data_IF_420468995319
#
_entry.id   IF_420468995319
#
_cell.length_a   1.000
_cell.length_b   1.000
_cell.length_c   1.000
_cell.angle_alpha   90.00
_cell.angle_beta   90.00
_cell.angle_gamma   90.00
#
_symmetry.space_group_name_H-M   'P 1'
#
loop_
_entity.id
_entity.type
_entity.pdbx_description
1 polymer ?
#
# COMPACT_ATOMS: atom_id res chain seq x y z
N UNK A 1 -40.48 66.22 34.05
CA UNK A 1 -41.57 66.94 34.13
C UNK A 1 -41.54 67.54 32.29
N UNK A 2 -42.39 67.08 31.39
CA UNK A 2 -42.93 67.74 30.29
C UNK A 2 -41.84 67.70 29.06
N UNK A 3 -42.17 66.75 27.83
CA UNK A 3 -42.66 67.50 27.08
C UNK A 3 -41.10 67.77 26.03
N UNK A 4 -40.25 66.73 24.65
CA UNK A 4 -40.25 67.79 23.61
C UNK A 4 -40.78 66.92 22.48
N UNK A 5 -41.14 67.44 21.32
CA UNK A 5 -42.12 67.21 20.39
C UNK A 5 -41.11 66.47 19.29
N UNK A 6 -41.70 65.96 18.22
CA UNK A 6 -41.17 64.98 16.93
C UNK A 6 -40.81 66.30 16.22
N UNK A 7 -40.12 66.19 15.54
CA UNK A 7 -39.27 66.44 14.23
C UNK A 7 -38.86 65.74 13.47
N UNK A 8 -39.73 65.40 12.35
CA UNK A 8 -39.81 64.33 11.05
C UNK A 8 -39.08 64.87 10.37
N UNK A 9 -37.98 63.53 10.32
CA UNK A 9 -36.59 63.59 9.22
C UNK A 9 -37.50 63.01 8.25
N UNK A 10 -37.77 63.32 6.54
CA UNK A 10 -37.42 62.82 5.26
C UNK A 10 -36.08 62.52 4.85
N UNK A 11 -36.01 61.05 4.57
CA UNK A 11 -35.08 60.32 4.31
C UNK A 11 -35.17 60.06 2.79
N UNK A 12 -34.48 60.34 1.47
CA UNK A 12 -35.05 59.73 0.78
C UNK A 12 -34.53 58.53 0.37
N UNK A 13 -35.46 57.20 -0.17
CA UNK A 13 -34.64 55.76 -0.25
C UNK A 13 -34.46 56.00 -1.85
N UNK A 14 -33.24 56.29 -2.09
CA UNK A 14 -32.19 55.79 -3.58
C UNK A 14 -32.43 54.12 -3.67
N UNK A 15 -33.00 53.93 -4.90
CA UNK A 15 -32.70 52.56 -4.75
C UNK A 15 -32.01 52.14 -6.18
N UNK A 16 -30.98 51.86 -5.09
CA UNK A 16 -29.14 50.71 -6.19
C UNK A 16 -29.96 50.03 -7.09
N UNK A 17 -30.43 49.38 -7.79
CA UNK A 17 -30.45 48.47 -8.60
C UNK A 17 -29.25 48.20 -9.26
N UNK A 18 -28.46 47.01 -8.16
CA UNK A 18 -27.43 46.68 -8.52
C UNK A 18 -27.66 45.60 -9.44
N UNK A 19 -27.26 46.09 -10.85
CA UNK A 19 -27.52 44.74 -12.37
C UNK A 19 -26.69 43.82 -11.85
N UNK A 20 -26.84 42.94 -11.41
CA UNK A 20 -26.17 41.36 -11.17
C UNK A 20 -26.06 40.72 -12.62
N UNK A 21 -25.25 41.58 -12.81
CA UNK A 21 -24.56 40.91 -14.43
C UNK A 21 -23.95 39.50 -14.04
N UNK A 22 -25.23 38.19 -14.16
CA UNK A 22 -24.88 37.04 -14.24
C UNK A 22 -23.39 37.08 -15.02
N UNK A 23 -22.89 36.20 -14.60
CA UNK A 23 -21.82 35.48 -15.07
C UNK A 23 -22.37 34.15 -15.63
N UNK A 24 -22.90 34.47 -17.09
CA UNK A 24 -22.95 33.25 -17.69
C UNK A 24 -21.39 32.30 -18.16
N UNK A 25 -20.54 31.80 -17.16
CA UNK A 25 -19.95 30.87 -16.90
C UNK A 25 -20.35 29.53 -17.62
N UNK A 26 -20.59 29.40 -18.90
CA UNK A 26 -20.53 27.94 -19.64
C UNK A 26 -20.39 26.83 -18.25
N UNK A 27 -21.11 26.00 -18.13
CA UNK A 27 -20.21 24.77 -17.09
C UNK A 27 -19.18 24.06 -17.73
N UNK A 28 -17.57 24.45 -16.88
CA UNK A 28 -16.68 24.04 -17.47
C UNK A 28 -16.76 22.55 -17.75
N UNK A 29 -16.80 21.90 -19.29
CA UNK A 29 -17.14 20.44 -19.28
C UNK A 29 -15.97 19.45 -18.32
N UNK A 30 -16.02 18.98 -17.63
CA UNK A 30 -15.04 18.57 -16.56
C UNK A 30 -13.93 17.78 -17.51
N UNK A 31 -13.09 18.18 -18.07
CA UNK A 31 -12.24 17.19 -18.88
C UNK A 31 -12.02 15.78 -18.23
N UNK A 32 -11.88 14.47 -18.55
CA UNK A 32 -12.04 13.60 -18.23
C UNK A 32 -10.66 13.25 -17.95
N UNK A 33 -10.31 13.15 -16.06
CA UNK A 33 -9.12 12.79 -15.45
C UNK A 33 -8.02 11.98 -16.66
N UNK A 34 -6.78 11.88 -17.04
CA UNK A 34 -6.12 11.82 -17.68
C UNK A 34 -5.97 9.89 -16.58
N UNK A 35 -5.40 9.50 -17.88
CA UNK A 35 -5.07 7.82 -17.35
C UNK A 35 -3.98 7.60 -18.32
N UNK A 36 -2.54 6.93 -17.15
CA UNK A 36 -1.47 6.96 -17.68
C UNK A 36 -1.06 5.60 -17.24
N UNK A 37 -0.64 4.15 -17.54
CA UNK A 37 -0.18 3.20 -17.76
C UNK A 37 1.17 3.74 -16.75
N UNK A 38 1.36 3.51 -15.55
CA UNK A 38 2.35 3.99 -15.20
C UNK A 38 3.33 2.75 -14.31
N UNK A 39 2.84 1.51 -14.36
CA UNK A 39 3.56 0.15 -14.13
C UNK A 39 3.45 -1.04 -14.86
N UNK A 40 4.26 -1.58 -15.45
CA UNK A 40 4.10 -2.92 -15.96
C UNK A 40 4.45 -4.12 -15.41
N UNK A 41 4.00 -4.99 -15.24
CA UNK A 41 4.23 -6.17 -14.36
C UNK A 41 5.04 -7.21 -15.61
N UNK A 42 3.96 -7.71 -16.54
CA UNK A 42 4.23 -7.98 -17.87
C UNK A 42 3.48 -7.54 -18.80
N UNK A 43 2.72 -8.18 -19.85
CA UNK A 43 2.50 -8.21 -21.28
C UNK A 43 0.78 -7.30 -20.62
N UNK A 44 0.25 -8.30 -19.68
CA UNK A 44 -1.30 -8.62 -19.67
C UNK A 44 -1.56 -7.68 -18.23
N UNK A 45 -0.47 -7.52 -17.62
CA UNK A 45 -0.73 -7.03 -16.14
C UNK A 45 0.03 -5.59 -16.04
N UNK A 46 -1.10 -4.62 -15.43
CA UNK A 46 -0.42 -3.19 -15.15
C UNK A 46 -0.81 -2.25 -14.42
N UNK A 47 -0.69 -1.14 -13.50
CA UNK A 47 -1.30 -0.16 -12.67
C UNK A 47 -1.01 1.11 -14.01
N UNK A 48 -2.72 1.66 -13.68
CA UNK A 48 -3.38 2.51 -14.19
C UNK A 48 -3.84 3.78 -13.34
N UNK A 49 -2.84 4.79 -13.24
CA UNK A 49 -3.15 6.33 -12.53
C UNK A 49 -4.06 6.95 -13.11
N UNK A 50 -5.26 7.20 -12.42
CA UNK A 50 -5.86 8.19 -12.97
C UNK A 50 -6.14 9.68 -12.06
N UNK A 51 -5.44 10.21 -12.52
CA UNK A 51 -4.84 11.45 -11.49
C UNK A 51 -4.12 12.65 -13.10
N UNK A 52 -3.85 14.02 -11.80
CA UNK A 52 -2.63 14.77 -12.69
C UNK A 52 -1.47 14.81 -12.28
N UNK A 53 -0.61 15.49 -12.63
CA UNK A 53 0.95 15.39 -11.87
C UNK A 53 1.17 14.25 -11.28
N UNK A 54 0.95 12.66 -11.88
CA UNK A 54 1.19 11.89 -11.27
C UNK A 54 0.57 11.38 -9.40
N UNK A 55 -0.42 12.13 -9.70
CA UNK A 55 -1.21 12.17 -8.16
C UNK A 55 -2.83 11.44 -8.35
N UNK A 56 -3.29 10.54 -8.02
CA UNK A 56 -4.69 10.26 -8.35
C UNK A 56 -5.26 9.22 -7.45
N UNK A 57 -6.05 8.19 -8.28
CA UNK A 57 -6.44 7.03 -8.02
C UNK A 57 -5.69 5.71 -8.71
N UNK A 58 -5.38 4.57 -8.29
CA UNK A 58 -4.45 3.83 -8.99
C UNK A 58 -5.55 2.35 -8.96
N UNK A 59 -5.48 1.99 -10.39
CA UNK A 59 -6.13 0.53 -10.35
C UNK A 59 -5.03 -0.14 -10.95
N UNK A 60 -5.40 -1.38 -10.63
CA UNK A 60 -5.04 -2.89 -10.96
C UNK A 60 -5.80 -3.82 -12.27
N UNK A 61 -5.05 -4.00 -13.37
CA UNK A 61 -5.18 -4.69 -14.48
C UNK A 61 -4.70 -5.46 -14.31
N UNK A 62 -5.48 -7.01 -14.77
CA UNK A 62 -4.78 -8.62 -15.62
C UNK A 62 -6.04 -8.57 -16.28
N UNK A 63 -5.48 -8.88 -17.27
CA UNK A 63 -6.43 -8.77 -18.80
C UNK A 63 -7.01 -10.95 -19.28
N UNK A 64 -5.68 -11.33 -18.63
CA UNK A 64 -5.95 -13.19 -18.52
C UNK A 64 -7.12 -13.42 -17.87
N UNK A 65 -7.01 -13.02 -16.43
CA UNK A 65 -7.73 -12.98 -15.29
C UNK A 65 -9.02 -11.92 -15.21
N UNK A 66 -9.35 -11.56 -15.93
CA UNK A 66 -9.95 -10.31 -15.98
C UNK A 66 -10.81 -9.65 -14.99
N UNK A 67 -9.65 -9.28 -14.27
CA UNK A 67 -9.48 -8.57 -13.18
C UNK A 67 -9.39 -7.03 -13.15
N UNK A 68 -10.27 -6.61 -12.89
CA UNK A 68 -9.32 -4.61 -12.34
C UNK A 68 -10.43 -4.75 -10.89
N UNK A 69 -9.08 -3.75 -10.24
CA UNK A 69 -9.83 -3.78 -9.01
C UNK A 69 -8.55 -2.34 -8.58
N UNK A 70 -9.42 -1.49 -7.70
CA UNK A 70 -9.39 -0.61 -7.12
C UNK A 70 -7.80 -0.57 -6.26
N UNK A 71 -7.07 -0.13 -6.04
CA UNK A 71 -5.10 -0.45 -5.25
C UNK A 71 -5.47 0.82 -4.36
N UNK A 72 -5.81 2.07 -5.00
CA UNK A 72 -5.91 2.97 -3.88
C UNK A 72 -6.74 4.67 -4.61
N UNK A 73 -8.00 4.67 -3.87
CA UNK A 73 -9.32 5.38 -3.92
C UNK A 73 -8.68 6.89 -4.44
N UNK A 74 -7.70 7.55 -4.21
CA UNK A 74 -7.03 9.25 -4.18
C UNK A 74 -5.64 9.33 -4.38
N UNK A 75 -5.20 10.09 -4.34
CA UNK A 75 -3.67 10.66 -3.66
C UNK A 75 -2.68 9.71 -3.84
N UNK A 76 -2.52 8.67 -4.93
CA UNK A 76 -1.50 7.76 -4.82
C UNK A 76 -0.45 8.39 -5.44
N UNK A 77 0.81 8.46 -4.98
CA UNK A 77 2.18 9.12 -6.16
C UNK A 77 2.96 7.91 -5.87
N UNK A 78 3.54 7.78 -7.39
CA UNK A 78 4.43 6.60 -8.26
C UNK A 78 5.70 5.95 -6.92
N UNK A 79 6.43 5.32 -7.21
CA UNK A 79 7.47 4.86 -6.27
C UNK A 79 8.18 5.03 -7.85
N UNK A 80 9.84 5.98 -6.62
CA UNK A 80 10.96 5.86 -7.66
C UNK A 80 11.76 5.58 -7.90
N UNK A 81 11.94 3.94 -6.70
CA UNK A 81 13.25 3.57 -6.80
C UNK A 81 12.79 2.02 -7.34
N UNK A 82 14.27 1.36 -7.64
CA UNK A 82 13.84 -0.11 -8.84
C UNK A 82 13.23 -0.67 -7.99
N UNK A 83 12.04 -1.59 -8.57
CA UNK A 83 10.96 -1.50 -8.13
C UNK A 83 10.55 -2.93 -8.93
N UNK A 84 10.70 -4.24 -9.20
CA UNK A 84 10.41 -5.79 -9.66
C UNK A 84 9.40 -6.46 -9.19
N UNK A 85 7.91 -7.32 -9.64
CA UNK A 85 7.07 -7.76 -9.01
C UNK A 85 6.90 -9.47 -9.86
N UNK A 86 7.73 -10.14 -10.01
CA UNK A 86 7.85 -11.20 -10.57
C UNK A 86 6.47 -12.07 -10.33
N UNK A 87 6.52 -12.33 -9.11
CA UNK A 87 5.30 -13.48 -8.92
C UNK A 87 3.87 -12.78 -9.45
N UNK A 88 2.95 -13.76 -9.63
CA UNK A 88 1.52 -13.81 -9.91
C UNK A 88 0.94 -13.17 -8.81
N UNK A 89 0.69 -14.38 -7.88
CA UNK A 89 -0.11 -14.48 -6.88
C UNK A 89 0.09 -13.27 -6.04
N UNK A 90 1.46 -13.20 -5.57
CA UNK A 90 1.83 -11.67 -4.44
C UNK A 90 1.84 -10.64 -5.40
N UNK A 91 1.17 -9.91 -5.13
CA UNK A 91 1.17 -8.59 -5.52
C UNK A 91 2.13 -7.69 -4.47
N UNK A 92 2.86 -6.76 -4.50
CA UNK A 92 3.08 -5.28 -3.53
C UNK A 92 3.23 -4.18 -4.30
N UNK A 93 2.81 -3.22 -3.75
CA UNK A 93 2.67 -1.77 -4.36
C UNK A 93 3.07 -0.51 -3.49
N UNK A 94 4.69 -0.44 -3.93
CA UNK A 94 5.05 0.97 -3.29
C UNK A 94 4.38 2.22 -3.18
N UNK A 95 4.87 2.96 -2.63
CA UNK A 95 4.40 4.62 -2.88
C UNK A 95 5.65 5.09 -2.62
N UNK A 96 5.33 7.01 -2.86
CA UNK A 96 6.50 7.63 -3.49
C UNK A 96 6.86 8.14 -1.47
N UNK A 97 6.49 8.46 -0.36
CA UNK A 97 6.81 8.83 0.92
C UNK A 97 6.51 7.36 1.66
N UNK A 98 6.56 6.59 1.96
CA UNK A 98 6.25 5.27 2.30
C UNK A 98 7.07 4.14 2.46
N UNK A 99 7.97 3.27 3.33
CA UNK A 99 8.47 1.89 3.40
C UNK A 99 6.89 1.14 3.89
N UNK A 100 6.16 1.49 4.06
CA UNK A 100 4.57 0.86 3.97
C UNK A 100 4.01 0.78 2.58
N UNK A 101 3.19 -0.54 1.83
CA UNK A 101 2.77 -0.53 0.36
C UNK A 101 1.67 -1.78 0.51
N UNK A 102 0.78 -1.54 -0.50
CA UNK A 102 -0.57 -2.20 -0.66
C UNK A 102 -0.14 -3.29 -1.04
N UNK A 103 -0.49 -4.35 -0.74
CA UNK A 103 0.16 -5.94 -1.22
C UNK A 103 -1.44 -6.38 -1.22
N UNK A 104 -1.49 -7.58 -2.08
CA UNK A 104 -2.67 -8.17 -3.16
C UNK A 104 -1.89 -9.74 -2.78
N UNK A 105 -3.06 -10.64 -2.31
CA UNK A 105 -2.47 -12.58 -2.26
C UNK A 105 -3.08 -12.84 -2.87
N UNK A 106 -4.22 -12.52 -4.13
CA UNK A 106 -5.04 -13.32 -4.67
C UNK A 106 -4.69 -12.63 -6.04
N UNK A 107 -4.06 -12.42 -6.60
CA UNK A 107 -3.60 -11.89 -8.11
C UNK A 107 -3.98 -10.93 -8.30
N UNK A 108 -4.05 -9.96 -7.31
CA UNK A 108 -4.76 -8.42 -7.39
C UNK A 108 -6.07 -8.38 -7.13
N UNK A 109 -6.77 -9.03 -6.44
CA UNK A 109 -8.41 -9.72 -6.59
C UNK A 109 -8.35 -8.18 -5.36
N UNK A 110 -7.85 -8.13 -4.38
CA UNK A 110 -8.07 -7.52 -3.23
C UNK A 110 -6.37 -7.12 -2.79
N UNK A 111 -6.91 -5.86 -1.69
CA UNK A 111 -6.11 -4.96 -1.55
C UNK A 111 -5.87 -4.95 0.04
N UNK A 112 -4.71 -4.47 0.63
CA UNK A 112 -4.65 -4.60 2.06
C UNK A 112 -3.13 -4.00 2.38
N UNK A 113 -3.11 -3.29 3.51
CA UNK A 113 -1.66 -2.45 3.83
C UNK A 113 -0.54 -3.58 4.22
N UNK A 114 0.11 -3.41 3.69
CA UNK A 114 1.67 -4.16 4.83
C UNK A 114 1.71 -2.98 5.96
N UNK A 115 2.16 -4.22 7.28
CA UNK A 115 3.18 -3.62 8.12
C UNK A 115 4.12 -3.78 8.39
N UNK A 116 5.22 -3.13 8.34
CA UNK A 116 6.68 -3.20 8.47
C UNK A 116 7.68 -3.09 9.77
N UNK A 117 8.65 -3.75 10.34
CA UNK A 117 9.36 -3.73 11.54
C UNK A 117 10.41 -3.93 11.57
N UNK A 118 11.60 -3.75 12.02
CA UNK A 118 12.80 -3.29 12.25
C UNK A 118 13.67 -2.85 12.74
N UNK A 119 14.97 -2.43 12.51
CA UNK A 119 15.82 -1.55 13.46
C UNK A 119 16.76 -0.49 12.36
N UNK A 120 16.45 0.59 11.96
CA UNK A 120 17.24 1.42 11.39
C UNK A 120 18.47 1.99 12.27
N UNK A 121 19.52 2.19 11.40
CA UNK A 121 21.20 2.10 11.75
C UNK A 121 21.28 4.01 12.20
N UNK A 122 19.89 4.58 12.70
CA UNK A 122 19.67 6.27 12.91
C UNK A 122 19.81 6.42 14.31
N UNK A 123 20.09 8.02 14.60
CA UNK A 123 20.32 7.92 16.18
C UNK A 123 18.60 7.49 16.94
N UNK A 124 17.83 7.66 16.19
CA UNK A 124 16.18 6.79 17.03
C UNK A 124 16.53 5.69 17.04
N UNK A 125 17.23 4.69 16.55
CA UNK A 125 16.89 3.24 16.16
C UNK A 125 15.53 3.02 15.75
N UNK A 126 15.19 3.82 14.38
CA UNK A 126 13.52 3.75 14.35
C UNK A 126 13.44 2.30 14.05
N UNK A 127 11.80 1.98 14.13
CA UNK A 127 11.21 0.52 13.75
C UNK A 127 11.16 0.56 12.24
N UNK A 128 11.38 1.06 11.09
CA UNK A 128 11.41 0.97 9.92
C UNK A 128 12.06 1.86 8.80
N UNK A 129 12.56 1.83 7.81
CA UNK A 129 13.51 2.39 7.10
C UNK A 129 12.39 4.14 6.41
N UNK A 130 12.79 4.86 6.53
CA UNK A 130 12.09 6.14 5.68
C UNK A 130 11.94 6.05 4.19
N UNK A 131 11.69 6.36 3.45
CA UNK A 131 11.23 6.05 1.92
C UNK A 131 12.42 6.85 1.56
N UNK A 132 13.49 7.53 1.65
CA UNK A 132 14.51 8.18 1.48
C UNK A 132 15.57 7.00 1.46
N UNK A 133 15.83 5.94 2.29
CA UNK A 133 16.41 4.97 3.12
C UNK A 133 16.36 3.97 1.40
N UNK A 134 14.93 3.78 1.64
CA UNK A 134 14.56 2.66 0.65
C UNK A 134 15.39 2.65 -0.74
N UNK A 135 16.42 1.16 -0.97
CA UNK A 135 16.72 1.09 -1.96
C UNK A 135 16.28 0.05 -3.31
N UNK A 136 15.52 -0.73 -3.15
CA UNK A 136 14.60 -1.54 -3.88
C UNK A 136 13.23 -2.32 -3.18
N UNK A 137 12.25 -2.78 -4.22
CA UNK A 137 11.91 -3.53 -3.52
C UNK A 137 11.55 -4.82 -5.03
N UNK A 138 11.67 -5.84 -4.25
CA UNK A 138 11.51 -7.05 -5.38
C UNK A 138 10.24 -8.20 -4.52
N UNK A 139 9.48 -8.23 -5.97
CA UNK A 139 8.97 -9.58 -5.34
C UNK A 139 8.85 -10.92 -5.97
N UNK A 140 9.84 -12.02 -5.52
CA UNK A 140 9.89 -13.42 -6.30
C UNK A 140 9.40 -14.29 -5.15
N UNK A 141 8.99 -15.35 -5.77
CA UNK A 141 8.63 -16.48 -4.98
C UNK A 141 7.79 -16.48 -3.87
N UNK A 142 6.99 -15.53 -4.60
CA UNK A 142 5.30 -15.42 -3.45
C UNK A 142 6.13 -14.48 -2.35
N UNK A 143 7.21 -13.77 -2.32
CA UNK A 143 7.92 -13.32 -1.13
C UNK A 143 8.40 -12.09 -1.48
N UNK A 144 7.82 -11.18 -0.78
CA UNK A 144 8.50 -9.80 -0.81
C UNK A 144 10.13 -9.30 -0.08
N UNK A 145 10.90 -8.63 -0.80
CA UNK A 145 12.10 -8.18 0.13
C UNK A 145 12.33 -6.53 -0.25
N UNK A 146 11.97 -5.99 0.59
CA UNK A 146 12.26 -4.64 0.30
C UNK A 146 14.02 -4.26 0.83
N UNK A 147 15.39 -3.37 0.41
CA UNK A 147 16.78 -3.94 0.42
C UNK A 147 16.38 -2.01 0.56
N UNK A 148 16.97 -1.40 2.01
CA UNK A 148 17.92 -0.41 2.61
C UNK A 148 19.15 -0.01 1.49
N UNK A 149 19.43 1.51 1.65
CA UNK A 149 20.59 1.82 1.32
C UNK A 149 22.03 1.03 1.88
N UNK A 150 21.52 1.07 3.84
CA UNK A 150 22.20 0.92 4.39
C UNK A 150 22.86 -1.33 4.47
N UNK A 151 22.02 -1.61 3.44
CA UNK A 151 21.99 -3.25 3.31
C UNK A 151 21.05 -3.85 3.67
N UNK A 152 20.00 -3.78 4.76
CA UNK A 152 19.21 -4.15 5.73
C UNK A 152 18.43 -4.83 4.67
N UNK A 153 17.86 -6.12 4.82
CA UNK A 153 16.87 -6.78 3.63
C UNK A 153 15.69 -7.10 4.80
N UNK A 154 14.50 -6.28 4.71
CA UNK A 154 13.51 -6.31 5.07
C UNK A 154 12.06 -7.73 4.23
N UNK A 155 11.92 -8.68 4.55
CA UNK A 155 11.46 -9.92 3.94
C UNK A 155 9.98 -9.87 4.65
N UNK A 156 8.79 -10.00 3.67
CA UNK A 156 7.92 -10.99 4.49
C UNK A 156 8.02 -12.25 4.72
N UNK A 157 6.94 -12.62 5.45
CA UNK A 157 6.92 -13.98 5.08
C UNK A 157 6.93 -14.87 3.94
N UNK A 158 7.29 -16.56 4.27
CA UNK A 158 7.21 -17.27 3.56
C UNK A 158 6.05 -17.47 2.61
N UNK A 159 5.41 -18.23 1.53
CA UNK A 159 4.28 -18.77 1.18
C UNK A 159 4.22 -19.55 2.15
N UNK A 160 2.84 -19.67 1.76
CA UNK A 160 2.01 -20.24 3.02
C UNK A 160 1.19 -21.79 2.38
N UNK A 161 1.87 -22.61 1.91
CA UNK A 161 1.69 -23.82 1.22
C UNK A 161 1.69 -25.04 2.15
N UNK A 162 1.71 -24.90 3.29
CA UNK A 162 1.96 -26.14 4.67
C UNK A 162 0.79 -26.56 4.69
N UNK A 163 0.27 -27.76 4.05
CA UNK A 163 -0.88 -28.66 4.34
C UNK A 163 -1.34 -28.37 5.77
N UNK A 164 -0.62 -28.38 7.11
CA UNK A 164 -1.27 -28.71 8.04
C UNK A 164 -1.87 -27.25 8.63
N UNK A 165 -1.77 -25.92 7.63
CA UNK A 165 -2.22 -24.86 8.09
C UNK A 165 -3.52 -24.62 7.33
N UNK A 166 -3.46 -25.18 6.27
CA UNK A 166 -4.40 -25.40 5.30
C UNK A 166 -5.87 -25.80 5.78
N UNK A 167 -6.92 -25.61 4.96
CA UNK A 167 -8.47 -25.75 5.65
C UNK A 167 -8.57 -27.64 5.76
N UNK A 168 -8.55 -27.73 6.89
CA UNK A 168 -8.57 -29.24 7.64
C UNK A 168 -7.59 -30.10 7.93
N UNK A 169 -6.40 -29.08 8.07
CA UNK A 169 -5.04 -28.91 8.66
C UNK A 169 -5.35 -29.64 9.93
N UNK A 170 -4.22 -30.14 10.50
CA UNK A 170 -3.72 -30.38 11.73
C UNK A 170 -3.45 -28.79 12.96
N UNK A 171 -3.34 -27.93 12.02
CA UNK A 171 -2.43 -27.31 12.59
C UNK A 171 -0.90 -27.13 12.98
N UNK A 172 -0.26 -26.20 13.85
CA UNK A 172 1.06 -26.75 14.20
C UNK A 172 1.43 -26.11 15.72
N UNK A 173 1.70 -27.08 16.64
CA UNK A 173 2.17 -26.79 17.83
C UNK A 173 3.03 -25.82 17.66
N UNK A 174 3.49 -24.72 18.86
CA UNK A 174 4.87 -24.36 19.02
C UNK A 174 4.78 -23.99 20.41
N UNK A 175 6.28 -23.77 21.12
CA UNK A 175 6.67 -23.27 22.48
C UNK A 175 7.53 -22.37 22.69
N UNK A 176 6.93 -21.26 23.50
CA UNK A 176 8.37 -20.29 23.57
C UNK A 176 8.20 -19.69 25.07
N UNK A 177 9.62 -19.20 25.64
CA UNK A 177 10.19 -18.66 26.89
C UNK A 177 9.82 -17.26 26.70
N UNK A 178 8.69 -16.98 28.23
CA UNK A 178 8.02 -15.61 27.98
C UNK A 178 8.58 -15.00 29.74
N UNK A 179 9.39 -14.21 30.18
CA UNK A 179 10.16 -13.92 31.33
C UNK A 179 10.11 -14.90 32.54
N UNK A 180 10.86 -15.91 31.36
CA UNK A 180 11.48 -17.22 32.35
C UNK A 180 10.32 -18.39 32.04
N UNK A 181 9.32 -18.07 32.00
CA UNK A 181 8.16 -19.40 31.90
C UNK A 181 7.97 -19.61 30.51
N UNK A 182 7.67 -21.14 30.45
CA UNK A 182 7.57 -22.42 29.18
C UNK A 182 6.19 -21.73 28.87
N UNK A 183 5.46 -21.23 27.49
CA UNK A 183 3.98 -21.62 26.73
C UNK A 183 4.42 -22.31 26.18
N UNK A 184 2.95 -22.97 25.65
CA UNK A 184 2.94 -23.80 24.92
C UNK A 184 1.43 -23.47 23.80
N UNK A 185 1.62 -22.97 23.03
CA UNK A 185 0.81 -22.36 22.02
C UNK A 185 0.36 -23.40 20.90
N UNK A 186 -0.38 -23.04 19.53
CA UNK A 186 -1.27 -23.59 18.38
C UNK A 186 -1.35 -22.91 17.45
N UNK A 187 -0.49 -22.67 16.18
CA UNK A 187 -1.10 -22.22 15.25
C UNK A 187 -1.51 -23.07 14.38
N UNK A 188 -3.56 -22.42 14.61
CA UNK A 188 -4.51 -23.54 13.80
C UNK A 188 -4.99 -23.20 12.62
N UNK A 189 -5.14 -24.45 12.54
CA UNK A 189 -5.40 -24.54 10.57
C UNK A 189 -7.04 -23.56 9.99
N UNK A 190 -6.57 -22.57 8.43
CA UNK A 190 -7.51 -21.99 8.49
C UNK A 190 -8.85 -22.81 8.16
N UNK A 191 -9.53 -22.11 9.10
CA UNK A 191 -10.89 -22.42 8.55
C UNK A 191 -12.14 -22.07 7.73
N UNK A 192 -13.22 -22.87 7.57
CA UNK A 192 -13.90 -22.10 6.16
C UNK A 192 -14.55 -21.34 6.74
N UNK A 193 -15.32 -19.95 6.20
CA UNK A 193 -16.38 -19.46 7.06
C UNK A 193 -15.80 -18.53 8.30
N UNK A 194 -15.04 -18.79 8.93
CA UNK A 194 -14.80 -18.27 10.20
C UNK A 194 -13.36 -17.25 9.12
N UNK A 195 -13.73 -15.98 9.27
CA UNK A 195 -12.37 -15.62 8.35
C UNK A 195 -11.06 -15.00 9.58
N UNK A 196 -10.87 -16.18 10.39
CA UNK A 196 -9.94 -16.09 11.57
C UNK A 196 -8.72 -17.52 11.49
N UNK A 197 -7.86 -17.41 10.57
CA UNK A 197 -6.90 -16.74 10.39
C UNK A 197 -6.26 -17.61 9.22
N UNK A 198 -6.29 -16.73 8.09
CA UNK A 198 -6.52 -17.31 6.64
C UNK A 198 -5.02 -17.16 6.13
N UNK A 199 -3.83 -16.64 6.39
CA UNK A 199 -2.39 -16.89 6.67
C UNK A 199 -2.29 -15.21 6.49
N UNK A 200 -0.99 -15.11 7.66
CA UNK A 200 -0.80 -13.83 7.73
C UNK A 200 0.25 -13.91 6.38
N UNK A 201 0.63 -14.87 5.74
CA UNK A 201 1.71 -14.61 4.53
C UNK A 201 1.79 -13.44 3.55
N UNK A 202 2.39 -12.72 3.85
CA UNK A 202 2.94 -11.41 3.10
C UNK A 202 2.49 -10.25 3.61
N UNK A 203 1.79 -10.55 4.58
CA UNK A 203 1.32 -8.95 5.45
C UNK A 203 2.09 -8.25 6.46
N UNK A 204 2.88 -8.90 6.57
CA UNK A 204 4.19 -8.43 7.25
C UNK A 204 5.86 -8.31 7.05
N UNK A 205 6.09 -7.75 7.10
CA UNK A 205 7.95 -7.39 6.63
C UNK A 205 9.07 -7.53 8.17
N UNK A 206 9.75 -7.80 8.13
CA UNK A 206 10.36 -8.27 9.03
C UNK A 206 11.84 -7.95 8.66
N UNK A 207 13.03 -7.11 9.65
CA UNK A 207 14.15 -7.19 9.53
C UNK A 207 14.46 -8.39 10.26
N UNK A 208 15.11 -9.45 9.64
CA UNK A 208 15.39 -10.94 10.39
C UNK A 208 16.47 -10.52 11.92
N UNK A 209 16.91 -9.01 11.90
CA UNK A 209 17.98 -8.82 12.93
C UNK A 209 17.18 -8.53 14.10
N UNK A 210 15.74 -8.22 14.36
CA UNK A 210 14.89 -8.31 15.01
C UNK A 210 14.07 -9.68 15.63
N UNK A 211 14.00 -10.46 14.11
CA UNK A 211 13.04 -11.34 14.57
C UNK A 211 12.83 -12.23 15.99
N UNK A 212 14.06 -12.55 16.55
CA UNK A 212 14.31 -12.89 17.64
C UNK A 212 13.28 -12.43 19.14
N UNK A 213 13.08 -11.27 18.70
CA UNK A 213 11.94 -10.76 19.68
C UNK A 213 11.00 -10.40 19.40
N UNK A 214 10.05 -11.05 18.03
CA UNK A 214 8.92 -11.18 17.87
C UNK A 214 8.31 -12.61 17.96
N UNK A 215 6.84 -12.43 18.27
CA UNK A 215 6.36 -13.64 18.44
C UNK A 215 6.32 -14.18 16.93
N UNK A 216 6.14 -13.49 16.09
CA UNK A 216 6.47 -14.50 14.81
C UNK A 216 7.23 -15.50 14.47
N UNK A 217 8.45 -15.27 15.26
CA UNK A 217 9.33 -16.02 14.72
C UNK A 217 9.14 -17.61 14.89
N UNK A 218 8.03 -17.84 15.55
CA UNK A 218 7.79 -19.01 16.15
C UNK A 218 6.66 -19.42 15.16
N UNK A 219 6.03 -18.95 14.31
CA UNK A 219 5.51 -19.20 12.68
C UNK A 219 6.07 -20.37 11.55
N UNK A 220 6.05 -21.17 11.21
CA UNK A 220 6.79 -21.79 10.12
C UNK A 220 7.18 -20.79 8.99
N UNK A 221 6.16 -20.25 8.62
CA UNK A 221 6.15 -19.09 7.30
C UNK A 221 7.17 -17.85 7.82
N UNK A 222 8.02 -17.36 8.78
CA UNK A 222 9.13 -17.05 9.26
C UNK A 222 10.63 -17.62 9.34
N UNK A 223 10.46 -19.33 9.18
CA UNK A 223 11.51 -19.90 9.39
C UNK A 223 12.21 -19.78 8.48
N UNK A 224 13.84 -20.11 8.37
CA UNK A 224 14.38 -20.41 6.74
C UNK A 224 14.33 -19.48 5.95
N UNK A 225 14.41 -17.77 6.61
CA UNK A 225 13.87 -17.22 5.75
C UNK A 225 15.94 -16.77 5.35
N UNK A 226 15.46 -16.17 3.43
CA UNK A 226 16.52 -16.12 2.84
C UNK A 226 17.27 -15.24 3.13
N UNK A 227 18.59 -15.21 3.06
CA UNK A 227 20.07 -13.88 3.56
C UNK A 227 20.42 -12.84 2.56
N UNK A 228 19.34 -13.28 1.33
CA UNK A 228 19.61 -12.56 0.08
C UNK A 228 18.07 -12.77 -0.81
N UNK A 229 18.08 -11.54 -1.69
CA UNK A 229 16.87 -11.54 -2.73
C UNK A 229 17.32 -12.64 -3.37
N UNK A 230 16.36 -13.53 -3.62
CA UNK A 230 16.30 -14.51 -4.73
C UNK A 230 16.47 -13.79 -6.55
N UNK A 231 17.27 -14.93 -6.77
CA UNK A 231 17.32 -14.28 -8.86
C UNK A 231 16.09 -14.39 -8.84
N UNK A 232 15.69 -13.32 -9.73
CA UNK A 232 14.70 -12.88 -10.83
C UNK A 232 14.76 -13.40 -12.25
N UNK A 233 14.39 -14.61 -12.76
CA UNK A 233 14.49 -15.14 -13.66
C UNK A 233 12.85 -14.53 -14.90
N UNK A 234 13.27 -14.27 -16.31
CA UNK A 234 12.58 -14.15 -17.11
C UNK A 234 11.51 -13.40 -17.03
N UNK A 235 11.90 -12.05 -15.70
CA UNK A 235 11.05 -11.05 -15.82
C UNK A 235 10.51 -10.22 -16.80
N UNK A 236 9.60 -9.61 -17.75
CA UNK A 236 9.83 -9.26 -18.81
C UNK A 236 8.45 -7.61 -18.36
N UNK A 237 8.84 -7.64 -16.88
CA UNK A 237 7.85 -5.88 -16.39
C UNK A 237 8.72 -4.81 -16.62
N UNK A 238 8.74 -3.50 -16.23
CA UNK A 238 9.32 -2.44 -15.56
C UNK A 238 10.33 -2.42 -14.71
N UNK A 239 11.41 -2.28 -14.50
CA UNK A 239 11.89 -1.58 -13.12
C UNK A 239 11.93 -0.61 -12.71
N UNK A 240 10.91 0.40 -12.91
CA UNK A 240 10.57 1.67 -12.43
C UNK A 240 9.39 1.82 -12.92
N UNK A 241 8.71 2.59 -12.00
CA UNK A 241 7.13 3.41 -12.40
C UNK A 241 7.76 4.32 -13.49
N UNK A 242 6.76 4.44 -14.34
CA UNK A 242 6.52 5.85 -14.66
C UNK A 242 5.78 6.87 -14.84
N UNK A 243 5.81 8.10 -14.82
CA UNK A 243 4.38 9.02 -14.80
C UNK A 243 4.91 10.28 -16.11
N UNK A 244 3.91 10.96 -16.87
CA UNK A 244 4.66 11.76 -17.12
C UNK A 244 3.66 13.15 -16.24
N UNK A 245 4.24 14.08 -16.00
CA UNK A 245 3.85 15.37 -14.75
C UNK A 245 2.94 16.30 -16.09
N UNK A 246 2.93 16.25 -17.14
CA UNK A 246 2.13 17.29 -17.93
C UNK A 246 0.57 16.73 -18.51
N UNK A 247 0.65 15.00 -18.49
CA UNK A 247 -0.55 14.57 -18.94
C UNK A 247 -2.08 15.17 -18.19
N UNK A 248 -2.78 15.60 -19.09
CA UNK A 248 -4.32 16.48 -18.87
C UNK A 248 -4.15 17.82 -18.04
N UNK A 249 -2.21 18.58 -18.36
CA UNK A 249 -2.37 19.91 -18.07
C UNK A 249 -2.60 20.58 -19.54
#
# INVERSE_FOLDING_TARGET
MISNKKYITAVLVALFILNLGGCNGRPLKKRPKPVQVVYRFDEHRWLELHGIACEGALWFVDEKRAIRSEVSSQFYRIFTKPYINASERYIAVPSWNSAHFTISRDYGRTWRPSAIKGREDDEAGSDYPESKNIASLTIVNDQGFLLTKQGHLYMSSLPFDDPRIMPGGSGIDYSYTFKGRLYHDRQEAIRPGKGENVSRWGLFYVDPRILHRLVIKHYANFQNLPTRVPEVKGYTGWTHMQCDMKAGL
#
